data_IF_856584121387
#
_entry.id   IF_856584121387
#
_cell.length_a   1.000
_cell.length_b   1.000
_cell.length_c   1.000
_cell.angle_alpha   90.00
_cell.angle_beta   90.00
_cell.angle_gamma   90.00
#
_symmetry.space_group_name_H-M   'P 1'
#
loop_
_entity.id
_entity.type
_entity.pdbx_description
1 polymer ?
#
# COMPACT_ATOMS: atom_id res chain seq x y z
N UNK A 1 30.26 -3.65 -22.45
CA UNK A 1 30.41 -2.94 -20.62
C UNK A 1 29.39 -3.60 -20.02
N UNK A 2 29.58 -4.35 -19.10
CA UNK A 2 28.44 -5.60 -18.18
C UNK A 2 27.95 -4.44 -16.87
N UNK A 3 26.50 -4.42 -17.37
CA UNK A 3 25.67 -3.37 -16.57
C UNK A 3 25.59 -4.37 -15.19
N UNK A 4 25.69 -4.16 -14.34
CA UNK A 4 25.69 -4.57 -12.83
C UNK A 4 24.51 -3.89 -12.64
N UNK A 5 23.15 -4.86 -12.62
CA UNK A 5 21.86 -4.96 -12.08
C UNK A 5 22.07 -5.08 -10.34
N UNK A 6 21.95 -3.94 -9.59
CA UNK A 6 21.95 -4.35 -8.29
C UNK A 6 20.29 -3.91 -7.79
N UNK A 7 20.55 -4.86 -6.48
CA UNK A 7 18.73 -4.52 -5.77
C UNK A 7 19.22 -3.93 -4.63
N UNK A 8 18.08 -3.16 -4.49
CA UNK A 8 18.23 -2.57 -3.69
C UNK A 8 16.86 -2.57 -2.26
N UNK A 9 17.36 -3.38 -0.98
CA UNK A 9 16.26 -2.99 -0.55
C UNK A 9 15.84 -2.08 0.21
N UNK A 10 14.70 -1.57 0.53
CA UNK A 10 14.07 -0.46 0.95
C UNK A 10 12.75 -0.62 2.11
N UNK A 11 13.07 -0.58 3.53
CA UNK A 11 12.51 -0.85 4.84
C UNK A 11 11.89 0.47 5.24
N UNK A 12 10.73 0.66 4.98
CA UNK A 12 9.68 1.23 5.19
C UNK A 12 9.03 1.02 6.41
N UNK A 13 9.14 1.41 7.75
CA UNK A 13 8.55 1.32 8.83
C UNK A 13 7.21 2.47 9.35
N UNK A 14 5.41 1.94 9.17
CA UNK A 14 5.12 2.69 9.86
C UNK A 14 5.05 2.97 10.94
N UNK A 15 4.72 3.75 12.08
CA UNK A 15 4.14 4.05 12.90
C UNK A 15 2.69 4.24 13.24
N UNK A 16 1.91 3.66 13.61
CA UNK A 16 0.74 3.75 13.65
C UNK A 16 -0.16 2.71 14.52
N UNK A 17 -0.05 3.75 15.89
CA UNK A 17 -1.13 3.69 16.64
C UNK A 17 -2.17 2.20 17.72
N UNK A 18 -1.03 2.08 18.69
CA UNK A 18 -1.99 0.90 19.64
C UNK A 18 -3.02 1.43 20.34
N UNK A 19 -3.74 1.23 19.79
CA UNK A 19 -5.46 1.57 20.28
C UNK A 19 -5.24 0.48 22.05
N UNK A 20 -5.87 1.31 23.21
CA UNK A 20 -6.01 0.83 24.42
C UNK A 20 -7.08 0.27 24.48
N UNK A 21 -7.71 -0.91 24.83
CA UNK A 21 -9.18 -1.17 25.31
C UNK A 21 -8.82 -1.33 26.65
N UNK A 22 -9.68 -0.14 27.27
CA UNK A 22 -10.01 -0.30 29.10
C UNK A 22 -10.79 -1.60 28.72
N UNK A 23 -10.34 -2.31 29.70
CA UNK A 23 -11.48 -3.17 30.48
C UNK A 23 -11.75 -2.44 31.89
N UNK A 24 -13.00 -2.26 31.80
CA UNK A 24 -14.25 -2.11 32.72
C UNK A 24 -14.40 -3.31 33.37
N UNK A 25 -13.71 -3.60 34.48
CA UNK A 25 -14.55 -4.50 35.34
C UNK A 25 -15.67 -4.31 35.78
N UNK A 26 -16.75 -5.26 35.89
CA UNK A 26 -17.85 -4.55 37.15
C UNK A 26 -18.69 -6.24 37.19
N UNK A 27 -18.25 -6.35 38.61
CA UNK A 27 -19.32 -7.77 39.57
C UNK A 27 -20.37 -6.72 39.37
N UNK A 28 -21.50 -7.27 39.27
CA UNK A 28 -22.54 -7.73 40.31
C UNK A 28 -23.65 -8.72 40.34
N UNK A 29 -24.10 -9.15 40.99
CA UNK A 29 -25.54 -10.11 40.86
C UNK A 29 -25.95 -11.32 40.09
N UNK A 30 -25.52 -12.62 40.87
CA UNK A 30 -26.39 -13.89 40.04
C UNK A 30 -27.76 -13.36 41.55
N UNK A 31 -29.19 -13.93 40.66
CA UNK A 31 -30.04 -14.14 41.77
C UNK A 31 -31.45 -14.12 40.42
N UNK A 32 -32.16 -15.54 40.27
CA UNK A 32 -33.59 -15.39 40.41
C UNK A 32 -34.34 -15.20 38.73
N UNK A 33 -34.81 -16.46 38.53
CA UNK A 33 -35.44 -16.63 37.52
C UNK A 33 -36.51 -15.96 37.42
N UNK A 34 -36.88 -15.89 36.38
CA UNK A 34 -38.21 -16.54 35.59
C UNK A 34 -38.33 -16.35 33.81
N UNK A 35 -39.23 -16.99 33.22
CA UNK A 35 -39.30 -17.60 31.56
C UNK A 35 -40.22 -16.60 30.94
N UNK A 36 -39.60 -15.63 30.57
CA UNK A 36 -40.74 -14.85 29.75
C UNK A 36 -40.43 -15.09 28.63
N UNK A 37 -41.07 -15.69 27.39
CA UNK A 37 -40.88 -15.97 25.66
C UNK A 37 -41.75 -14.46 25.39
N UNK A 38 -41.19 -13.77 24.75
CA UNK A 38 -41.26 -13.07 23.52
C UNK A 38 -39.87 -13.73 22.49
N UNK A 39 -40.49 -14.17 21.38
CA UNK A 39 -39.35 -13.92 20.41
C UNK A 39 -39.73 -12.97 19.57
N UNK A 40 -38.96 -11.91 20.54
CA UNK A 40 -38.47 -10.68 19.92
C UNK A 40 -37.51 -11.08 18.28
N UNK A 41 -38.01 -10.70 17.06
CA UNK A 41 -36.97 -11.34 15.98
C UNK A 41 -36.38 -9.66 16.11
N UNK A 42 -35.47 -9.87 17.15
CA UNK A 42 -34.37 -8.76 16.95
C UNK A 42 -33.73 -8.94 15.91
N UNK A 43 -33.37 -8.21 14.67
CA UNK A 43 -32.19 -7.92 13.65
C UNK A 43 -30.66 -7.97 14.17
N UNK A 44 -30.59 -9.44 14.35
CA UNK A 44 -28.92 -9.73 15.01
C UNK A 44 -28.50 -9.49 13.58
N UNK A 45 -28.89 -9.04 13.00
CA UNK A 45 -27.79 -8.41 11.81
C UNK A 45 -26.65 -7.38 12.43
N UNK A 46 -25.51 -8.20 12.65
CA UNK A 46 -24.44 -7.94 12.80
C UNK A 46 -24.26 -7.09 12.00
N UNK A 47 -24.04 -5.37 12.33
CA UNK A 47 -23.47 -4.38 11.41
C UNK A 47 -22.55 -4.11 10.61
N UNK A 48 -22.96 -4.10 9.23
CA UNK A 48 -21.69 -4.73 8.18
C UNK A 48 -20.36 -3.57 8.68
N UNK A 49 -19.89 -4.40 8.44
CA UNK A 49 -18.35 -3.91 8.52
C UNK A 49 -18.22 -2.96 7.77
N UNK A 50 -17.79 -1.85 8.80
CA UNK A 50 -17.39 -0.22 8.30
C UNK A 50 -16.04 -0.85 7.57
N UNK A 51 -16.08 0.16 5.96
CA UNK A 51 -14.99 0.02 5.02
C UNK A 51 -13.97 0.39 5.62
N UNK A 52 -13.02 -0.15 6.08
CA UNK A 52 -11.46 0.59 6.55
C UNK A 52 -11.01 0.66 5.48
N UNK A 53 -10.54 2.13 5.36
CA UNK A 53 -9.48 2.92 4.32
C UNK A 53 -7.93 1.91 4.70
N UNK A 54 -7.15 1.36 3.93
CA UNK A 54 -5.83 0.73 4.32
C UNK A 54 -5.13 2.00 3.46
N UNK A 55 -3.79 2.08 3.76
CA UNK A 55 -2.86 2.72 2.86
C UNK A 55 -2.50 2.11 1.37
N UNK A 56 -2.60 2.96 0.42
CA UNK A 56 -2.04 2.03 -1.06
C UNK A 56 -0.88 2.61 -1.25
N UNK A 57 0.02 1.52 -1.43
CA UNK A 57 1.17 2.16 -2.51
C UNK A 57 0.86 1.33 -4.16
N UNK A 58 1.78 1.95 -4.92
CA UNK A 58 1.39 2.03 -5.83
C UNK A 58 2.88 2.30 -6.65
N UNK A 59 3.20 1.73 -8.21
CA UNK A 59 4.51 2.17 -8.52
C UNK A 59 3.69 3.29 -9.44
N UNK A 60 4.40 4.70 -10.08
CA UNK A 60 4.06 5.14 -11.15
C UNK A 60 4.82 5.37 -12.22
N UNK A 61 4.78 5.37 -13.52
CA UNK A 61 5.59 5.30 -14.63
C UNK A 61 4.78 5.91 -15.76
N UNK A 62 5.97 7.09 -15.56
CA UNK A 62 5.78 7.87 -16.93
C UNK A 62 5.61 7.56 -18.21
N UNK A 63 5.51 7.74 -19.32
CA UNK A 63 4.92 7.33 -20.59
C UNK A 63 5.99 8.15 -21.29
N UNK A 64 7.23 7.02 -22.02
CA UNK A 64 7.51 7.19 -22.84
C UNK A 64 7.85 7.27 -23.98
N UNK A 65 8.33 8.09 -25.10
CA UNK A 65 7.62 8.23 -26.55
C UNK A 65 8.92 8.48 -27.27
N UNK A 66 9.13 7.55 -28.85
CA UNK A 66 10.45 7.41 -29.52
C UNK A 66 10.45 8.90 -29.87
N UNK A 67 11.28 9.93 -29.76
CA UNK A 67 11.85 10.55 -29.97
C UNK A 67 11.65 11.50 -31.75
N UNK A 68 12.23 10.31 -32.37
CA UNK A 68 11.89 10.32 -34.01
C UNK A 68 10.88 9.87 -34.35
N UNK A 69 10.11 8.96 -33.88
CA UNK A 69 8.70 8.72 -34.41
C UNK A 69 7.24 9.52 -34.16
N UNK A 70 7.31 9.79 -32.63
CA UNK A 70 6.60 10.42 -31.69
C UNK A 70 5.73 9.20 -31.30
N UNK A 71 5.72 8.04 -31.44
CA UNK A 71 4.89 6.87 -30.90
C UNK A 71 5.33 6.21 -29.47
N UNK A 72 4.65 5.80 -28.72
CA UNK A 72 4.53 5.42 -27.46
C UNK A 72 5.24 4.10 -27.58
N UNK A 73 6.15 3.98 -26.87
CA UNK A 73 6.94 3.06 -26.58
C UNK A 73 6.57 2.14 -25.06
N UNK A 74 5.87 1.17 -26.20
CA UNK A 74 4.93 0.32 -25.54
C UNK A 74 5.84 -0.77 -24.31
N UNK A 75 5.03 -1.37 -23.61
CA UNK A 75 5.90 -2.76 -22.54
C UNK A 75 5.78 -3.78 -23.65
N UNK A 76 6.88 -4.40 -23.90
CA UNK A 76 7.13 -5.82 -24.25
C UNK A 76 7.19 -6.91 -23.31
N UNK A 77 6.23 -7.35 -23.42
CA UNK A 77 5.27 -8.17 -22.32
C UNK A 77 6.11 -9.64 -22.46
N UNK A 78 6.84 -9.91 -23.81
CA UNK A 78 7.88 -11.15 -24.31
C UNK A 78 9.23 -10.69 -22.93
N UNK A 79 9.61 -9.55 -22.70
CA UNK A 79 10.68 -9.08 -21.86
C UNK A 79 10.18 -8.65 -20.78
N UNK A 80 9.61 -8.11 -19.63
CA UNK A 80 8.99 -8.47 -18.65
C UNK A 80 10.67 -6.89 -17.87
N UNK A 81 11.42 -8.02 -17.91
CA UNK A 81 12.80 -7.55 -17.16
C UNK A 81 13.46 -6.36 -17.73
N UNK A 82 12.40 -5.83 -19.23
CA UNK A 82 13.04 -4.71 -19.69
C UNK A 82 13.31 -3.54 -18.95
N UNK A 83 14.78 -3.06 -18.66
CA UNK A 83 14.69 -2.05 -17.98
C UNK A 83 14.04 -0.37 -18.26
N UNK A 84 13.49 0.65 -17.39
CA UNK A 84 12.46 1.64 -18.38
C UNK A 84 12.79 2.96 -17.14
N UNK A 85 13.84 3.85 -17.32
CA UNK A 85 13.72 4.66 -16.61
C UNK A 85 12.83 5.92 -16.28
N UNK A 86 12.58 6.09 -14.55
CA UNK A 86 11.47 6.86 -14.59
C UNK A 86 10.27 6.28 -13.36
N UNK A 87 10.48 4.86 -13.40
CA UNK A 87 9.04 4.54 -12.36
C UNK A 87 9.76 4.47 -11.16
N UNK A 88 8.60 5.10 -10.39
CA UNK A 88 8.53 5.34 -8.49
C UNK A 88 7.59 4.96 -8.28
N UNK A 89 8.15 4.53 -6.76
CA UNK A 89 7.06 4.35 -5.73
C UNK A 89 6.25 5.33 -4.77
N UNK A 90 5.14 5.48 -4.91
CA UNK A 90 4.32 6.44 -3.96
C UNK A 90 3.63 5.96 -3.17
N UNK A 91 3.03 5.90 -2.21
CA UNK A 91 2.34 5.83 -0.82
C UNK A 91 1.21 7.16 -0.29
N UNK A 92 -0.18 6.60 -0.62
CA UNK A 92 -1.41 6.86 0.32
C UNK A 92 -1.61 6.42 1.50
N UNK A 93 -2.20 7.64 1.90
CA UNK A 93 -2.75 7.45 3.91
C UNK A 93 -4.02 6.54 3.20
N UNK A 94 -5.07 6.46 2.42
CA UNK A 94 -5.90 6.08 1.44
C UNK A 94 -6.11 5.65 0.29
N UNK A 95 -7.01 5.08 -0.28
CA UNK A 95 -7.24 4.64 -1.55
C UNK A 95 -8.03 5.98 -2.76
N UNK A 96 -8.86 6.52 -1.57
CA UNK A 96 -9.23 8.27 -1.66
C UNK A 96 -8.72 9.37 -2.99
N UNK A 97 -9.54 8.73 -3.86
CA UNK A 97 -8.76 10.00 -5.30
C UNK A 97 -8.14 11.45 -4.76
N UNK A 98 -8.51 11.85 -3.79
CA UNK A 98 -7.77 13.38 -3.30
C UNK A 98 -7.04 13.24 -2.16
N UNK A 99 -6.79 11.90 -1.56
CA UNK A 99 -5.30 11.46 -0.82
C UNK A 99 -4.07 11.94 -1.40
N UNK A 100 -3.12 12.53 -0.39
CA UNK A 100 -1.83 13.09 -1.28
C UNK A 100 -1.26 11.59 -1.40
N UNK A 101 -0.32 12.01 -2.79
CA UNK A 101 0.72 10.99 -3.21
C UNK A 101 1.79 11.05 -2.58
N UNK A 102 2.74 10.72 -1.60
CA UNK A 102 4.45 10.78 -1.05
C UNK A 102 5.41 10.38 -1.95
N UNK A 103 5.91 10.68 -2.69
CA UNK A 103 7.44 10.20 -2.97
C UNK A 103 7.96 9.38 -2.26
N UNK A 104 8.37 7.92 -2.05
CA UNK A 104 9.41 7.19 -1.32
C UNK A 104 10.74 6.55 -2.31
N UNK A 105 10.58 6.76 -3.11
CA UNK A 105 11.72 6.25 -3.91
C UNK A 105 12.76 7.44 -4.39
N UNK A 106 12.21 8.29 -4.79
CA UNK A 106 13.10 9.17 -4.92
C UNK A 106 14.52 9.50 -4.21
N UNK A 107 14.50 10.11 -2.98
CA UNK A 107 15.37 9.94 -2.17
C UNK A 107 16.34 9.35 -2.11
N UNK A 108 15.93 7.98 -1.98
CA UNK A 108 17.15 6.56 -2.43
C UNK A 108 17.87 7.16 -3.52
N UNK A 109 17.62 7.27 -4.54
CA UNK A 109 17.78 7.47 -5.66
C UNK A 109 18.33 8.82 -6.46
N UNK A 110 18.33 9.95 -5.52
CA UNK A 110 18.44 11.47 -6.40
C UNK A 110 19.94 11.36 -6.54
N UNK A 111 20.85 10.60 -6.55
CA UNK A 111 22.22 10.57 -6.70
C UNK A 111 22.70 10.67 -8.08
N UNK A 112 21.65 10.33 -9.09
CA UNK A 112 21.74 10.60 -10.41
C UNK A 112 21.63 11.61 -11.10
N UNK A 113 22.32 12.28 -12.12
CA UNK A 113 21.60 13.83 -12.91
C UNK A 113 20.45 13.62 -13.44
N UNK A 114 19.65 14.31 -13.24
CA UNK A 114 18.55 14.40 -13.57
C UNK A 114 18.42 14.00 -15.47
N UNK A 115 17.83 13.29 -15.98
CA UNK A 115 18.32 12.58 -17.40
C UNK A 115 19.33 11.77 -17.60
N UNK A 116 20.43 11.40 -16.61
CA UNK A 116 21.45 10.10 -16.78
C UNK A 116 21.03 9.06 -15.48
N UNK A 117 20.38 8.26 -15.84
CA UNK A 117 20.14 7.26 -15.36
C UNK A 117 18.94 7.22 -14.55
N UNK A 118 17.45 7.36 -15.11
CA UNK A 118 16.11 6.87 -14.21
C UNK A 118 16.30 5.97 -13.30
N UNK A 119 15.84 5.68 -12.74
CA UNK A 119 15.77 4.34 -12.08
C UNK A 119 14.36 3.65 -12.18
N UNK A 120 14.39 2.16 -11.94
CA UNK A 120 12.96 1.80 -12.47
C UNK A 120 12.65 0.97 -11.52
N UNK A 121 11.38 1.16 -10.42
CA UNK A 121 11.05 0.15 -9.24
C UNK A 121 9.88 -0.62 -10.09
N UNK A 122 10.51 -2.27 -10.10
CA UNK A 122 9.61 -3.02 -10.33
C UNK A 122 9.60 -3.91 -9.02
N UNK A 123 8.91 -5.33 -9.58
CA UNK A 123 8.86 -6.38 -8.33
C UNK A 123 8.62 -5.69 -6.85
N UNK A 124 7.67 -5.13 -6.06
CA UNK A 124 7.39 -4.40 -5.27
C UNK A 124 6.59 -5.75 -4.13
N UNK A 125 7.56 -6.05 -3.41
CA UNK A 125 7.03 -7.48 -2.09
C UNK A 125 6.20 -6.49 -1.08
N UNK A 126 5.40 -7.15 -0.01
CA UNK A 126 4.85 -6.53 0.91
C UNK A 126 5.16 -7.83 2.27
N UNK A 127 5.28 -7.37 3.16
CA UNK A 127 5.96 -8.28 4.07
C UNK A 127 4.39 -9.38 4.73
N UNK A 128 4.61 -10.23 5.35
CA UNK A 128 3.09 -11.32 5.73
C UNK A 128 2.22 -10.87 6.25
N UNK A 129 3.17 -9.69 7.29
CA UNK A 129 1.90 -8.59 8.23
C UNK A 129 1.71 -7.57 7.55
N UNK A 130 1.72 -7.20 6.60
CA UNK A 130 1.12 -5.97 5.64
C UNK A 130 1.85 -4.87 6.08
N UNK A 131 3.18 -4.86 6.73
CA UNK A 131 3.28 -3.68 7.69
C UNK A 131 4.78 -2.98 6.59
N UNK A 132 4.84 -3.61 5.86
CA UNK A 132 6.30 -3.30 5.35
C UNK A 132 6.06 -3.86 3.46
N UNK A 133 6.84 -2.96 2.83
CA UNK A 133 7.43 -2.97 1.55
C UNK A 133 8.59 -3.35 1.38
N UNK A 134 9.27 -4.63 0.29
CA UNK A 134 10.23 -5.02 0.92
C UNK A 134 10.72 -5.17 -0.94
#
# INVERSE_FOLDING_TARGET
MSSTTGFVTLEVTSSVLSARYHRGRLLACIGALSLTGCLSGGDSQKADPVVVEEPVAYIERQLVFNENTGSLVEDDLANPAEFRPGARLLLKSSAAARSSAKDISSAAFSGGTPGQGGYDVKDLHVSQDGNRLL
#
